data_IF_722440722279
#
_entry.id   IF_722440722279
#
_cell.length_a   1.000
_cell.length_b   1.000
_cell.length_c   1.000
_cell.angle_alpha   90.00
_cell.angle_beta   90.00
_cell.angle_gamma   90.00
#
_symmetry.space_group_name_H-M   'P 1'
#
loop_
_entity.id
_entity.type
_entity.pdbx_description
1 polymer ?
#
# COMPACT_ATOMS: atom_id res chain seq x y z
N UNK A 1 12.62 -12.92 -18.98
CA UNK A 1 12.32 -11.53 -19.84
C UNK A 1 11.04 -11.25 -19.07
N UNK A 2 10.85 -9.91 -18.14
CA UNK A 2 10.15 -9.34 -17.72
C UNK A 2 9.19 -8.59 -18.63
N UNK A 3 7.98 -8.96 -18.83
CA UNK A 3 7.06 -8.10 -20.11
C UNK A 3 6.43 -6.96 -18.89
N UNK A 4 7.10 -5.59 -19.86
CA UNK A 4 6.80 -4.57 -19.46
C UNK A 4 5.04 -4.20 -19.73
N UNK A 5 4.25 -4.59 -18.52
CA UNK A 5 2.90 -4.61 -18.68
C UNK A 5 2.57 -2.72 -18.42
N UNK A 6 2.42 -2.39 -19.76
CA UNK A 6 1.90 -0.66 -19.53
C UNK A 6 1.04 -0.48 -18.90
N UNK A 7 0.92 -0.13 -17.78
CA UNK A 7 -0.14 -0.13 -16.62
C UNK A 7 -0.55 1.58 -17.27
N UNK A 8 -1.17 2.30 -18.19
CA UNK A 8 -1.43 3.08 -18.08
C UNK A 8 -2.50 2.89 -16.98
N UNK A 9 -2.97 4.32 -16.32
CA UNK A 9 -4.20 4.93 -15.84
C UNK A 9 -5.57 4.79 -16.53
N UNK A 10 -6.17 4.20 -16.37
CA UNK A 10 -7.28 3.96 -17.59
C UNK A 10 -8.04 5.76 -17.67
N UNK A 11 -7.81 6.92 -16.81
CA UNK A 11 -7.94 8.23 -17.15
C UNK A 11 -6.24 9.07 -16.60
N UNK A 12 -6.22 9.45 -17.50
CA UNK A 12 -4.71 10.51 -17.76
C UNK A 12 -4.77 11.21 -16.87
N UNK A 13 -3.49 11.76 -16.17
CA UNK A 13 -3.36 12.92 -14.73
C UNK A 13 -4.06 12.57 -13.46
N UNK A 14 -4.93 11.20 -13.56
CA UNK A 14 -4.96 10.93 -12.20
C UNK A 14 -4.14 10.29 -11.41
N UNK A 15 -2.81 10.34 -11.86
CA UNK A 15 -1.70 9.41 -10.86
C UNK A 15 -1.52 10.36 -9.21
N UNK A 16 -1.28 11.41 -9.51
CA UNK A 16 -1.37 12.48 -7.98
C UNK A 16 -2.50 12.26 -7.25
N UNK A 17 -4.04 12.36 -7.11
CA UNK A 17 -4.97 11.93 -6.87
C UNK A 17 -5.08 10.81 -6.01
N UNK A 18 -5.10 10.04 -6.89
CA UNK A 18 -4.66 8.44 -6.29
C UNK A 18 -3.62 8.28 -5.34
N UNK A 19 -2.41 8.97 -5.92
CA UNK A 19 -1.27 8.31 -4.95
C UNK A 19 -1.98 8.99 -3.22
N UNK A 20 -2.29 10.48 -3.54
CA UNK A 20 -2.75 11.22 -2.21
C UNK A 20 -3.57 10.09 -1.69
N UNK A 21 -4.30 9.51 -2.58
CA UNK A 21 -5.83 8.72 -2.27
C UNK A 21 -5.35 7.41 -1.30
N UNK A 22 -4.38 6.79 -1.51
CA UNK A 22 -3.39 5.93 -1.27
C UNK A 22 -2.60 6.11 -0.08
N UNK A 23 -2.39 7.41 0.19
CA UNK A 23 -1.56 8.06 1.41
C UNK A 23 -2.58 8.35 2.62
N UNK A 24 -4.05 8.61 2.12
CA UNK A 24 -5.05 9.05 3.09
C UNK A 24 -6.06 7.38 3.73
N UNK A 25 -5.46 6.61 3.00
CA UNK A 25 -5.80 5.48 3.32
C UNK A 25 -4.88 4.72 4.17
N UNK A 26 -3.71 4.38 3.63
CA UNK A 26 -2.54 4.27 4.67
C UNK A 26 -2.36 5.22 5.99
N UNK A 27 -3.08 5.85 6.26
CA UNK A 27 -3.08 6.75 7.31
C UNK A 27 -3.92 6.34 8.38
N UNK A 28 -5.05 6.37 7.76
CA UNK A 28 -6.25 5.65 8.33
C UNK A 28 -5.97 4.59 8.77
N UNK A 29 -5.15 3.43 8.29
CA UNK A 29 -4.79 2.05 8.67
C UNK A 29 -3.58 2.26 9.87
N UNK A 30 -3.16 3.46 10.36
CA UNK A 30 -1.93 3.39 10.95
C UNK A 30 -1.15 3.06 10.27
N UNK A 31 -0.49 2.39 9.10
CA UNK A 31 0.32 2.75 8.30
C UNK A 31 1.11 3.36 8.08
N UNK A 32 1.16 4.61 7.77
CA UNK A 32 1.36 6.54 7.78
C UNK A 32 1.05 6.50 8.74
N UNK A 33 2.05 8.09 9.52
CA UNK A 33 1.36 8.65 10.81
C UNK A 33 0.54 10.22 9.42
N UNK A 34 0.63 9.98 9.13
CA UNK A 34 -0.41 10.85 7.99
C UNK A 34 0.53 12.47 7.71
N UNK A 35 1.63 12.53 8.70
CA UNK A 35 2.49 13.73 8.85
C UNK A 35 3.18 14.53 7.56
N UNK A 36 2.71 15.26 7.00
CA UNK A 36 3.50 16.31 5.51
C UNK A 36 5.35 16.41 6.11
N UNK A 37 5.66 15.39 5.97
CA UNK A 37 7.34 15.98 6.01
C UNK A 37 8.16 14.69 7.22
N UNK A 38 7.08 13.39 7.94
CA UNK A 38 8.17 12.62 7.89
C UNK A 38 8.33 11.93 6.94
N UNK A 39 9.58 11.02 7.04
CA UNK A 39 10.26 10.11 5.88
C UNK A 39 9.12 8.85 5.77
N UNK A 40 8.08 9.22 4.49
CA UNK A 40 7.43 8.23 3.96
C UNK A 40 7.84 6.96 4.29
N UNK A 41 8.81 6.51 3.83
CA UNK A 41 9.89 5.40 3.33
C UNK A 41 9.90 5.08 4.86
N UNK A 42 10.21 5.72 6.09
CA UNK A 42 10.50 5.26 7.40
C UNK A 42 8.91 4.80 8.16
N UNK A 43 7.91 5.11 7.27
CA UNK A 43 6.58 4.32 8.08
C UNK A 43 6.35 3.46 7.44
N UNK A 44 6.18 3.02 6.31
CA UNK A 44 6.05 2.41 5.41
C UNK A 44 7.45 1.06 5.81
N UNK A 45 8.31 1.41 5.84
CA UNK A 45 9.54 0.31 6.41
C UNK A 45 9.45 -0.30 7.59
N UNK A 46 8.99 0.68 9.01
CA UNK A 46 8.31 0.18 10.03
C UNK A 46 7.04 -1.18 9.59
N UNK A 47 5.92 -0.69 9.35
CA UNK A 47 5.15 -1.27 9.23
C UNK A 47 5.81 -2.68 8.00
N UNK A 48 6.76 -2.11 7.36
CA UNK A 48 7.32 -3.47 6.67
C UNK A 48 7.74 -4.84 7.66
N UNK A 49 8.44 -3.89 8.49
CA UNK A 49 9.31 -4.99 9.77
C UNK A 49 7.83 -5.66 10.84
N UNK A 50 6.92 -4.81 10.96
CA UNK A 50 6.13 -5.39 11.71
C UNK A 50 5.51 -6.91 11.39
N UNK A 51 4.90 -6.91 9.97
CA UNK A 51 4.09 -7.85 8.80
C UNK A 51 5.47 -8.71 8.88
N UNK A 52 7.01 -8.46 8.69
CA UNK A 52 7.67 -9.82 8.87
C UNK A 52 8.01 -10.19 10.01
N UNK A 53 7.70 -9.16 11.43
CA UNK A 53 8.04 -9.77 12.49
C UNK A 53 6.72 -11.29 12.98
N UNK A 54 5.50 -10.83 12.26
CA UNK A 54 4.63 -11.60 12.29
C UNK A 54 4.65 -13.04 11.40
N UNK A 55 4.96 -12.65 10.22
CA UNK A 55 6.01 -14.07 9.64
C UNK A 55 7.17 -14.39 9.66
N UNK A 56 7.72 -14.21 11.00
CA UNK A 56 8.90 -15.17 11.54
C UNK A 56 10.35 -14.62 10.52
N UNK A 57 9.89 -13.71 9.58
CA UNK A 57 11.54 -13.44 8.94
C UNK A 57 11.88 -12.06 9.07
N UNK A 58 11.59 -11.42 10.51
CA UNK A 58 12.36 -9.73 10.51
C UNK A 58 13.69 -10.05 11.18
N UNK A 59 13.97 -11.12 11.44
CA UNK A 59 14.94 -11.31 12.28
C UNK A 59 16.45 -11.60 10.74
N UNK A 60 15.89 -12.69 10.05
CA UNK A 60 16.01 -12.23 8.84
C UNK A 60 16.90 -11.32 8.22
N UNK A 61 15.78 -10.69 7.77
CA UNK A 61 16.02 -9.32 7.43
C UNK A 61 16.91 -8.52 7.63
N UNK A 62 17.28 -8.14 9.62
CA UNK A 62 17.75 -7.38 10.10
C UNK A 62 19.29 -7.77 10.34
N UNK A 63 19.33 -9.53 9.49
CA UNK A 63 20.74 -9.57 9.35
C UNK A 63 21.19 -9.80 8.26
N UNK A 64 20.71 -10.37 7.27
CA UNK A 64 21.23 -10.19 5.49
C UNK A 64 20.36 -9.21 4.42
N UNK A 65 19.45 -8.07 4.73
CA UNK A 65 18.71 -7.26 4.01
C UNK A 65 17.40 -7.67 3.36
N UNK A 66 16.88 -7.27 2.94
CA UNK A 66 15.84 -8.04 2.12
C UNK A 66 16.21 -8.16 0.71
N UNK A 67 17.00 -8.16 0.37
CA UNK A 67 17.88 -9.01 -1.09
C UNK A 67 17.67 -10.00 -1.39
N UNK A 68 18.24 -10.89 0.37
CA UNK A 68 18.26 -12.35 0.90
C UNK A 68 17.17 -12.82 1.41
N UNK A 69 15.84 -11.82 1.27
CA UNK A 69 14.70 -12.59 1.30
C UNK A 69 13.83 -13.83 0.17
N UNK A 70 13.56 -14.58 0.24
CA UNK A 70 12.67 -14.78 -1.33
C UNK A 70 11.87 -14.14 -1.71
N UNK A 71 11.75 -13.85 -3.15
CA UNK A 71 10.78 -13.29 -3.90
C UNK A 71 9.40 -13.59 -3.03
N UNK A 72 8.78 -15.06 -2.59
CA UNK A 72 7.41 -15.04 -1.73
C UNK A 72 7.58 -14.41 -0.42
N UNK A 73 8.58 -14.41 0.23
CA UNK A 73 7.97 -13.83 1.50
C UNK A 73 7.88 -12.36 1.40
N UNK A 74 9.12 -11.55 0.49
CA UNK A 74 8.64 -10.77 -0.17
C UNK A 74 7.36 -10.11 -0.66
N UNK A 75 6.86 -11.43 -1.60
CA UNK A 75 5.38 -11.02 -2.16
C UNK A 75 4.72 -10.90 -0.61
N UNK A 76 4.12 -11.89 0.25
CA UNK A 76 3.85 -12.06 1.48
C UNK A 76 3.84 -10.61 2.25
N UNK A 77 4.91 -9.96 2.61
CA UNK A 77 5.00 -8.96 2.97
C UNK A 77 4.10 -7.73 2.55
N UNK A 78 4.53 -7.60 0.99
CA UNK A 78 4.18 -6.40 0.39
C UNK A 78 2.58 -6.64 0.06
N UNK A 79 2.34 -7.89 0.05
CA UNK A 79 0.73 -8.43 -0.45
C UNK A 79 -0.13 -8.25 0.93
N UNK A 80 0.44 -7.82 2.19
CA UNK A 80 -0.41 -7.69 2.83
C UNK A 80 -0.22 -6.37 3.29
N UNK A 81 0.33 -5.56 3.01
CA UNK A 81 0.48 -4.22 3.21
C UNK A 81 -0.08 -3.50 2.10
N UNK A 82 -0.13 -4.04 0.84
CA UNK A 82 -0.57 -3.75 -0.43
C UNK A 82 -2.23 -3.81 -1.12
N UNK A 83 -2.54 -5.33 -0.11
CA UNK A 83 -4.05 -5.74 -0.19
C UNK A 83 -4.65 -4.79 0.88
N UNK A 84 -4.58 -4.47 1.83
CA UNK A 84 -4.95 -3.85 2.71
C UNK A 84 -5.28 -2.45 2.27
N UNK A 85 -4.38 -1.76 1.70
CA UNK A 85 -4.04 -0.79 1.83
C UNK A 85 -5.10 -0.53 -0.21
N UNK A 86 -4.52 -1.57 -0.66
CA UNK A 86 -5.69 -1.00 -2.00
C UNK A 86 -7.33 -1.59 -1.91
N UNK A 87 -7.67 -2.62 -0.90
CA UNK A 87 -9.01 -2.77 -0.25
C UNK A 87 -9.64 -2.19 0.31
N UNK A 88 -8.78 -1.21 0.84
CA UNK A 88 -9.78 -0.21 1.82
C UNK A 88 -10.09 1.13 0.49
N UNK A 89 -9.10 1.04 -0.23
CA UNK A 89 -9.18 1.88 -1.47
C UNK A 89 -10.37 1.75 -1.96
N UNK A 90 -10.44 0.36 -2.50
CA UNK A 90 -11.47 -0.06 -3.51
C UNK A 90 -13.45 0.54 -2.29
N UNK A 91 -13.49 -0.17 -1.32
CA UNK A 91 -14.13 -0.32 -0.18
C UNK A 91 -14.89 1.17 -0.22
N UNK A 92 -13.72 2.32 -0.06
CA UNK A 92 -13.84 3.41 0.27
C UNK A 92 -14.52 4.53 -1.40
N UNK A 93 -13.82 3.66 -3.10
CA UNK A 93 -14.45 4.15 -3.84
C UNK A 93 -15.91 3.60 -4.03
N UNK A 94 -16.50 2.49 -3.87
CA UNK A 94 -17.69 1.83 -3.81
C UNK A 94 -18.73 3.16 -3.12
N UNK A 95 -18.06 3.58 -1.81
CA UNK A 95 -18.88 4.42 -0.43
C UNK A 95 -19.39 5.68 -1.48
N UNK A 96 -18.15 6.09 -2.39
CA UNK A 96 -18.33 7.13 -2.82
C UNK A 96 -19.02 7.41 -4.04
N UNK A 97 -19.19 6.01 -4.44
CA UNK A 97 -19.95 5.95 -5.68
C UNK A 97 -21.69 5.69 -5.04
N UNK A 98 -22.16 5.09 -4.07
CA UNK A 98 -23.12 4.59 -3.99
C UNK A 98 -23.60 6.00 -3.00
N UNK A 99 -22.86 7.18 -2.61
CA UNK A 99 -23.44 8.32 -2.06
C UNK A 99 -24.01 8.64 -3.20
N UNK A 100 -23.05 8.68 -4.26
CA UNK A 100 -23.57 9.34 -5.62
C UNK A 100 -24.74 9.59 -6.31
N UNK A 101 -25.09 7.88 -6.13
CA UNK A 101 -25.78 7.08 -6.80
C UNK A 101 -27.42 7.67 -5.58
N UNK A 102 -27.64 7.64 -4.80
CA UNK A 102 -28.66 8.02 -3.88
C UNK A 102 -28.93 9.80 -3.52
N UNK A 103 -27.96 10.62 -3.95
CA UNK A 103 -27.76 11.62 -4.25
C UNK A 103 -28.53 12.38 -5.65
N UNK A 104 -28.17 11.72 -6.40
CA UNK A 104 -28.98 11.33 -8.03
C UNK A 104 -30.93 10.79 -7.43
N UNK A 105 -31.11 10.60 -6.76
CA UNK A 105 -32.39 9.28 -6.50
C UNK A 105 -33.40 10.82 -6.43
#
# INVERSE_FOLDING_TARGET
MAKNRNRKRLVPGVEQALEKFKMEIAGELGITDGSPGASLESSLEKYKHEIAGELGIDAHIKSNGWKDVSSGMCGAVGGRMGGAIGGNMVKKMIEMAEKDMMNRS
#
